data_IF_025497209507
#
_entry.id   IF_025497209507
#
_cell.length_a   1.000
_cell.length_b   1.000
_cell.length_c   1.000
_cell.angle_alpha   90.00
_cell.angle_beta   90.00
_cell.angle_gamma   90.00
#
_symmetry.space_group_name_H-M   'P 1'
#
loop_
_entity.id
_entity.type
_entity.pdbx_description
1 polymer ?
#
# COMPACT_ATOMS: atom_id res chain seq x y z
N UNK A 1 6.94 -32.99 32.42
CA UNK A 1 5.98 -33.72 30.51
C UNK A 1 4.46 -33.22 30.62
N UNK A 2 3.81 -33.37 31.27
CA UNK A 2 2.23 -33.28 31.48
C UNK A 2 1.88 -31.85 31.81
N UNK A 3 2.65 -30.79 32.51
CA UNK A 3 2.36 -29.37 32.54
C UNK A 3 2.70 -28.63 31.42
N UNK A 4 3.87 -29.23 30.27
CA UNK A 4 4.53 -28.68 29.49
C UNK A 4 3.21 -29.17 28.09
N UNK A 5 2.65 -30.07 28.30
CA UNK A 5 1.55 -30.76 27.17
C UNK A 5 0.21 -29.98 27.59
N UNK A 6 0.04 -29.84 28.91
CA UNK A 6 -1.13 -28.79 29.15
C UNK A 6 -0.87 -27.52 28.50
N UNK A 7 0.01 -27.08 29.30
CA UNK A 7 0.27 -25.50 28.63
C UNK A 7 0.65 -25.22 27.36
N UNK A 8 0.87 -26.64 26.28
CA UNK A 8 1.17 -26.57 24.81
C UNK A 8 -0.30 -26.86 24.55
N UNK A 9 -1.40 -27.63 24.45
CA UNK A 9 -2.83 -28.16 24.36
C UNK A 9 -3.14 -26.58 25.32
N UNK A 10 -3.29 -25.92 25.41
CA UNK A 10 -3.99 -24.49 26.26
C UNK A 10 -3.43 -23.36 25.21
N UNK A 11 -2.21 -23.63 25.07
CA UNK A 11 -1.87 -22.49 23.89
C UNK A 11 -2.71 -22.68 22.47
N UNK A 12 -2.49 -24.25 21.84
CA UNK A 12 -3.41 -24.72 21.27
C UNK A 12 -5.04 -24.55 21.52
N UNK A 13 -5.55 -24.57 22.02
CA UNK A 13 -6.80 -24.60 22.41
C UNK A 13 -7.60 -22.69 22.35
N UNK A 14 -8.13 -22.58 21.25
CA UNK A 14 -8.78 -21.35 21.05
C UNK A 14 -10.12 -21.71 19.94
N UNK A 15 -11.07 -20.72 20.77
CA UNK A 15 -12.37 -20.58 19.96
C UNK A 15 -12.45 -20.22 18.85
N UNK A 16 -11.40 -19.48 18.66
CA UNK A 16 -10.89 -18.64 16.94
C UNK A 16 -10.57 -19.36 16.14
N UNK A 17 -9.79 -20.59 16.45
CA UNK A 17 -9.11 -21.54 15.66
C UNK A 17 -9.84 -22.74 15.00
N UNK A 18 -10.87 -22.09 13.85
CA UNK A 18 -12.01 -23.10 13.47
C UNK A 18 -12.23 -22.38 12.02
N UNK A 19 -12.22 -23.24 10.55
CA UNK A 19 -12.52 -22.26 9.61
C UNK A 19 -13.18 -21.56 9.23
N UNK A 20 -14.42 -21.77 10.08
CA UNK A 20 -15.38 -20.05 10.20
C UNK A 20 -14.40 -18.80 10.15
N UNK A 21 -13.89 -18.80 11.40
CA UNK A 21 -13.01 -17.38 11.46
C UNK A 21 -11.79 -17.31 10.61
N UNK A 22 -11.36 -18.18 9.76
CA UNK A 22 -10.53 -17.79 9.40
C UNK A 22 -10.51 -17.47 7.27
N UNK A 23 -11.95 -17.85 7.83
CA UNK A 23 -12.64 -17.36 6.20
C UNK A 23 -13.30 -15.95 6.84
N UNK A 24 -13.44 -15.67 7.60
CA UNK A 24 -13.88 -13.67 8.01
C UNK A 24 -12.72 -13.39 8.07
N UNK A 25 -11.69 -13.24 8.76
CA UNK A 25 -10.29 -13.03 8.28
C UNK A 25 -9.94 -12.60 7.49
N UNK A 26 -9.88 -13.81 6.10
CA UNK A 26 -9.34 -14.21 5.06
C UNK A 26 -10.04 -13.08 4.40
N UNK A 27 -11.26 -12.84 4.21
CA UNK A 27 -11.80 -11.98 3.13
C UNK A 27 -11.90 -10.42 3.68
N UNK A 28 -11.34 -10.21 5.07
CA UNK A 28 -11.08 -9.07 5.16
C UNK A 28 -9.47 -8.74 4.71
N UNK A 29 -8.31 -9.30 4.79
CA UNK A 29 -7.37 -9.53 3.71
C UNK A 29 -7.23 -9.44 2.69
N UNK A 30 -8.29 -9.97 1.78
CA UNK A 30 -8.28 -10.61 0.43
C UNK A 30 -8.71 -8.71 0.08
N UNK A 31 -9.97 -8.91 0.54
CA UNK A 31 -10.31 -7.12 0.34
C UNK A 31 -8.98 -6.59 0.05
N UNK A 32 -8.37 -6.31 1.46
CA UNK A 32 -6.92 -5.42 1.43
C UNK A 32 -5.94 -5.20 0.66
N UNK A 33 -6.10 -6.62 0.70
CA UNK A 33 -4.91 -6.78 -0.98
C UNK A 33 -5.11 -6.61 -2.06
N UNK A 34 -6.34 -6.46 -2.51
CA UNK A 34 -7.08 -6.25 -4.10
C UNK A 34 -7.19 -4.80 -4.05
N UNK A 35 -7.78 -4.09 -2.77
CA UNK A 35 -7.65 -2.45 -2.93
C UNK A 35 -6.01 -2.03 -3.06
N UNK A 36 -5.21 -2.83 -2.41
CA UNK A 36 -3.54 -2.23 -2.83
C UNK A 36 -3.50 -2.44 -3.95
N UNK A 37 -3.89 -3.78 -4.43
CA UNK A 37 -3.33 -4.36 -5.66
C UNK A 37 -4.10 -3.31 -6.70
N UNK A 38 -5.31 -2.94 -6.77
CA UNK A 38 -5.91 -1.96 -7.97
C UNK A 38 -5.57 -0.35 -7.60
N UNK A 39 -5.64 0.43 -6.78
CA UNK A 39 -4.97 1.45 -6.36
C UNK A 39 -3.22 1.49 -6.88
N UNK A 40 -2.70 0.42 -6.58
CA UNK A 40 -1.10 0.46 -7.25
C UNK A 40 -0.99 0.34 -8.37
N UNK A 41 -2.26 -0.22 -9.39
CA UNK A 41 -2.12 -0.47 -10.56
C UNK A 41 -2.07 0.99 -11.03
N UNK A 42 -2.83 1.60 -10.52
CA UNK A 42 -3.71 3.31 -11.05
C UNK A 42 -1.99 4.03 -10.50
N UNK A 43 -1.85 3.77 -9.31
CA UNK A 43 -0.17 4.72 -9.39
C UNK A 43 0.71 4.21 -10.15
N UNK A 44 1.22 3.24 -10.79
CA UNK A 44 1.88 2.70 -11.59
C UNK A 44 1.36 3.51 -12.98
N UNK A 45 0.55 2.76 -13.50
CA UNK A 45 -0.10 3.39 -14.80
C UNK A 45 -0.33 5.46 -15.00
N UNK A 46 -0.34 5.98 -13.81
CA UNK A 46 -0.06 7.43 -13.50
C UNK A 46 1.55 7.39 -14.08
N UNK A 47 2.28 6.66 -13.55
CA UNK A 47 3.92 7.19 -13.37
C UNK A 47 4.27 6.75 -15.11
N UNK A 48 3.91 5.56 -15.41
CA UNK A 48 4.37 4.66 -16.24
C UNK A 48 3.10 4.56 -17.52
N UNK A 49 2.45 5.61 -18.21
CA UNK A 49 1.44 5.41 -19.32
C UNK A 49 1.62 4.28 -20.15
N UNK A 50 0.90 3.69 -20.51
CA UNK A 50 0.68 2.76 -22.12
C UNK A 50 0.20 3.93 -23.09
N UNK A 51 0.42 3.75 -24.04
CA UNK A 51 0.40 5.32 -24.98
C UNK A 51 -0.85 5.76 -25.01
N UNK A 52 -1.87 4.80 -24.96
CA UNK A 52 -3.52 4.92 -25.29
C UNK A 52 -3.56 5.42 -24.20
N UNK A 53 -3.24 5.38 -22.83
CA UNK A 53 -4.07 5.60 -21.50
C UNK A 53 -4.09 7.47 -21.26
N UNK A 54 -4.99 7.91 -20.97
CA UNK A 54 -5.67 8.93 -20.56
C UNK A 54 -6.20 8.90 -19.10
N UNK A 55 -5.63 9.98 -18.41
CA UNK A 55 -6.34 9.80 -17.14
C UNK A 55 -7.16 11.31 -16.49
N UNK A 56 -8.21 10.72 -15.74
CA UNK A 56 -9.39 12.11 -15.16
C UNK A 56 -8.08 12.87 -14.69
N UNK A 57 -8.22 14.48 -15.00
CA UNK A 57 -7.52 15.89 -14.18
C UNK A 57 -8.60 15.88 -13.01
N UNK A 58 -10.07 15.34 -12.81
CA UNK A 58 -10.61 15.52 -11.95
C UNK A 58 -11.29 14.71 -11.18
N UNK A 59 -11.70 14.49 -10.03
CA UNK A 59 -11.09 15.72 -9.01
C UNK A 59 -10.18 15.62 -9.11
N UNK A 60 -9.54 16.60 -8.19
CA UNK A 60 -8.19 16.99 -8.16
C UNK A 60 -7.23 16.19 -7.16
N UNK A 61 -8.01 15.79 -6.28
CA UNK A 61 -7.74 15.07 -5.15
C UNK A 61 -7.25 13.77 -5.34
N UNK A 62 -7.99 13.18 -6.91
CA UNK A 62 -7.84 11.60 -7.32
C UNK A 62 -7.31 10.62 -6.60
N UNK A 63 -5.88 11.33 -7.16
CA UNK A 63 -4.61 10.28 -7.13
C UNK A 63 -4.35 10.69 -4.66
N UNK A 64 -4.96 11.51 -4.81
CA UNK A 64 -4.45 11.59 -2.84
C UNK A 64 -5.62 10.62 -2.42
N UNK A 65 -6.72 10.48 -2.37
CA UNK A 65 -7.38 9.70 -2.58
C UNK A 65 -6.87 8.09 -2.49
N UNK A 66 -6.78 7.74 -4.05
CA UNK A 66 -6.08 6.54 -4.23
C UNK A 66 -4.80 5.97 -4.11
N UNK A 67 -3.97 6.85 -3.18
CA UNK A 67 -2.73 6.52 -2.80
C UNK A 67 -3.05 6.62 -1.23
N UNK A 68 -3.60 7.56 -0.18
CA UNK A 68 -3.91 6.99 0.71
C UNK A 68 -4.73 6.24 1.12
N UNK A 69 -5.69 5.45 0.40
CA UNK A 69 -6.81 4.07 0.43
C UNK A 69 -5.37 3.27 0.48
N UNK A 70 -4.38 2.72 -0.59
CA UNK A 70 -3.19 2.31 -0.48
C UNK A 70 -2.83 1.91 0.22
N UNK A 71 -2.23 3.15 0.99
CA UNK A 71 -1.33 3.11 2.01
C UNK A 71 -2.25 2.47 3.65
N UNK A 72 -3.53 3.06 3.50
CA UNK A 72 -4.06 2.64 4.56
C UNK A 72 -4.63 1.02 4.36
N UNK A 73 -5.55 0.44 3.62
CA UNK A 73 -5.03 -0.92 3.28
C UNK A 73 -4.18 -1.33 3.44
N UNK A 74 -2.66 -1.20 3.14
CA UNK A 74 -1.07 -1.80 3.46
C UNK A 74 -1.12 -1.92 4.57
N UNK A 75 -1.55 -0.76 5.49
CA UNK A 75 -1.24 -1.22 6.82
C UNK A 75 -2.06 -2.03 7.44
N UNK A 76 -3.38 -1.81 7.28
CA UNK A 76 -4.21 -3.13 7.83
C UNK A 76 -4.30 -4.40 7.57
N UNK A 77 -3.40 -4.78 6.52
CA UNK A 77 -3.01 -5.74 6.39
C UNK A 77 -1.70 -6.64 7.24
N UNK A 78 -1.23 -5.69 8.18
CA UNK A 78 -0.30 -6.42 9.42
C UNK A 78 -0.55 -7.01 10.23
N UNK A 79 -1.70 -6.53 10.82
CA UNK A 79 -2.72 -7.05 12.12
C UNK A 79 -4.09 -8.41 11.66
N UNK A 80 -4.18 -7.74 10.22
CA UNK A 80 -4.87 -8.97 9.67
C UNK A 80 -4.42 -9.84 9.02
N UNK A 81 -3.20 -10.25 8.84
CA UNK A 81 -2.16 -11.25 8.22
C UNK A 81 -2.20 -11.66 9.72
N UNK A 82 -1.39 -10.89 11.04
CA UNK A 82 -0.87 -11.94 11.93
C UNK A 82 -2.37 -12.40 12.77
N UNK A 83 -3.42 -11.75 12.48
CA UNK A 83 -4.80 -12.62 13.39
C UNK A 83 -4.81 -14.04 12.13
N UNK A 84 -4.71 -13.35 10.94
CA UNK A 84 -4.97 -15.28 10.35
C UNK A 84 -3.85 -16.28 10.32
N UNK A 85 -2.69 -15.72 10.29
CA UNK A 85 -1.68 -16.68 10.85
C UNK A 85 -1.75 -17.60 12.42
N UNK A 86 -2.14 -16.38 12.93
CA UNK A 86 -2.13 -16.85 14.79
C UNK A 86 -3.55 -17.99 14.78
N UNK A 87 -4.36 -17.40 14.11
CA UNK A 87 -5.72 -19.10 13.46
C UNK A 87 -4.95 -20.23 12.87
N UNK A 88 -4.66 -20.08 12.25
CA UNK A 88 -4.01 -20.92 11.08
C UNK A 88 -2.90 -21.89 11.34
N UNK A 89 -1.91 -21.57 12.71
CA UNK A 89 -0.98 -21.55 13.15
C UNK A 89 -0.79 -23.10 13.58
N UNK A 90 -1.56 -23.97 13.83
CA UNK A 90 -1.18 -25.12 14.35
C UNK A 90 -1.40 -26.57 13.06
N UNK A 91 -2.40 -25.76 12.25
CA UNK A 91 -2.00 -26.07 10.77
C UNK A 91 -0.68 -26.56 10.06
N UNK A 92 0.10 -25.32 10.15
CA UNK A 92 1.37 -25.25 9.81
C UNK A 92 2.31 -26.16 10.34
N UNK A 93 2.11 -27.00 11.40
CA UNK A 93 3.18 -27.93 11.84
C UNK A 93 1.78 -29.02 11.97
N UNK A 94 1.11 -29.68 11.28
CA UNK A 94 0.25 -30.77 11.20
C UNK A 94 1.48 -31.80 10.53
N UNK A 95 0.94 -32.63 11.39
CA UNK A 95 2.15 -34.33 11.23
C UNK A 95 1.41 -35.30 10.90
N UNK A 96 1.64 -36.64 9.53
CA UNK A 96 3.12 -36.25 8.86
C UNK A 96 2.89 -35.01 7.83
N UNK A 97 4.10 -33.83 7.63
CA UNK A 97 4.37 -32.71 6.85
C UNK A 97 3.89 -32.86 5.30
N UNK A 98 4.17 -34.02 5.12
CA UNK A 98 3.94 -34.08 3.60
C UNK A 98 3.40 -35.60 3.53
N UNK A 99 1.91 -35.02 3.16
CA UNK A 99 1.28 -36.71 2.50
C UNK A 99 1.26 -37.24 1.21
N UNK A 100 1.66 -36.58 0.39
CA UNK A 100 2.20 -37.05 -0.97
C UNK A 100 2.72 -35.63 -1.87
N UNK A 101 2.78 -35.70 -2.73
CA UNK A 101 3.13 -34.53 -4.26
C UNK A 101 2.27 -33.49 -3.97
N UNK A 102 0.71 -33.12 -4.24
CA UNK A 102 -0.62 -32.49 -4.45
C UNK A 102 -0.55 -31.88 -2.82
N UNK A 103 -0.57 -32.58 -1.61
CA UNK A 103 -0.87 -32.12 -0.39
C UNK A 103 1.04 -31.01 -0.26
N UNK A 104 2.10 -31.60 -0.40
CA UNK A 104 3.69 -31.10 -0.81
C UNK A 104 2.97 -29.52 -1.49
N UNK A 105 2.65 -29.54 -3.10
CA UNK A 105 2.05 -28.42 -3.63
C UNK A 105 1.17 -27.06 -3.05
N UNK A 106 0.29 -27.89 -2.34
CA UNK A 106 -0.63 -26.57 -1.46
C UNK A 106 -0.05 -25.95 -0.57
N UNK A 107 1.07 -26.71 0.40
CA UNK A 107 2.25 -26.39 1.10
C UNK A 107 2.69 -25.42 0.99
N UNK A 108 3.25 -25.76 -0.05
CA UNK A 108 4.48 -24.85 -0.93
C UNK A 108 3.87 -23.60 -1.07
N UNK A 109 2.71 -24.16 -1.68
CA UNK A 109 1.72 -22.24 -2.19
C UNK A 109 1.17 -21.73 -1.29
N UNK A 110 1.24 -21.84 0.09
CA UNK A 110 0.70 -21.85 1.29
C UNK A 110 1.90 -20.74 1.61
N UNK A 111 3.07 -21.60 1.77
CA UNK A 111 4.35 -20.58 2.11
C UNK A 111 4.85 -19.81 1.75
N UNK A 112 4.74 -19.87 0.28
CA UNK A 112 4.78 -18.68 -0.66
C UNK A 112 4.02 -17.48 -0.41
N UNK A 113 2.65 -17.92 -0.64
CA UNK A 113 1.85 -16.56 -0.20
C UNK A 113 2.04 -16.08 1.01
N UNK A 114 2.36 -16.32 1.90
CA UNK A 114 2.34 -16.10 3.40
C UNK A 114 3.73 -15.32 3.30
N UNK A 115 5.29 -16.13 2.73
CA UNK A 115 6.23 -15.03 2.50
C UNK A 115 6.11 -13.51 1.49
N UNK A 116 5.48 -13.87 0.33
CA UNK A 116 5.19 -12.69 0.15
C UNK A 116 4.61 -11.76 0.40
N UNK A 117 3.52 -12.31 0.93
CA UNK A 117 2.50 -11.32 1.86
C UNK A 117 3.36 -10.32 2.61
N UNK A 118 4.03 -10.69 3.81
CA UNK A 118 5.11 -10.25 4.85
C UNK A 118 5.90 -9.31 3.83
N UNK A 119 6.85 -9.80 3.46
CA UNK A 119 7.85 -9.03 1.86
C UNK A 119 7.21 -7.66 1.31
N UNK A 120 5.97 -8.19 0.77
CA UNK A 120 4.92 -6.85 0.17
C UNK A 120 4.47 -6.00 0.81
N UNK A 121 3.85 -6.26 1.90
CA UNK A 121 3.71 -4.98 2.88
C UNK A 121 5.16 -4.47 4.00
N UNK A 122 5.84 -5.37 3.93
CA UNK A 122 6.80 -4.77 4.65
C UNK A 122 8.03 -3.53 4.32
N UNK A 123 8.11 -3.73 2.65
CA UNK A 123 8.45 -2.98 1.75
C UNK A 123 7.42 -2.09 1.58
N UNK A 124 6.51 -2.15 1.50
CA UNK A 124 5.66 -1.23 1.25
C UNK A 124 5.95 0.03 2.46
N UNK A 125 5.72 -0.26 3.52
CA UNK A 125 5.35 0.27 5.05
C UNK A 125 7.19 0.58 5.35
N UNK A 126 8.19 0.27 4.78
CA UNK A 126 9.79 0.80 4.81
C UNK A 126 9.66 2.15 3.87
N UNK A 127 9.04 1.88 2.63
CA UNK A 127 9.01 2.78 1.62
C UNK A 127 8.12 4.15 2.32
N UNK A 128 6.89 4.73 2.92
CA UNK A 128 6.63 5.18 3.48
C UNK A 128 7.83 6.13 4.32
N UNK A 129 8.59 5.19 5.10
CA UNK A 129 9.88 5.95 6.19
C UNK A 129 10.88 6.47 4.75
N UNK A 130 10.80 6.47 3.64
CA UNK A 130 11.94 5.89 2.72
C UNK A 130 13.69 5.37 2.91
N UNK A 131 13.44 4.04 3.99
CA UNK A 131 14.13 3.59 4.64
C UNK A 131 14.59 2.12 3.47
N UNK A 132 15.22 2.11 2.74
CA UNK A 132 15.09 0.81 1.86
C UNK A 132 16.97 0.14 2.84
N UNK A 133 16.89 -1.15 2.65
CA UNK A 133 17.72 -1.75 3.61
C UNK A 133 18.42 -2.79 3.13
N UNK A 134 17.99 -2.70 1.64
CA UNK A 134 18.09 -3.33 0.24
C UNK A 134 18.61 -2.75 -1.15
N UNK A 135 19.18 -3.53 -1.73
CA UNK A 135 20.22 -3.16 -3.04
C UNK A 135 19.08 -3.02 -4.41
N UNK A 136 17.86 -3.39 -4.28
CA UNK A 136 17.06 -3.88 -5.36
C UNK A 136 16.30 -2.67 -5.79
N UNK A 137 15.69 -1.83 -6.65
CA UNK A 137 15.16 -1.04 -6.77
C UNK A 137 13.14 -0.86 -6.44
N UNK A 138 12.79 -0.58 -5.62
CA UNK A 138 11.60 -0.85 -4.62
C UNK A 138 10.46 -0.59 -5.80
N UNK A 139 10.25 0.52 -6.80
CA UNK A 139 9.12 0.06 -7.33
C UNK A 139 8.88 -1.11 -8.69
N UNK A 140 10.09 -1.43 -9.12
CA UNK A 140 9.71 -2.61 -9.92
C UNK A 140 9.38 -4.05 -8.96
N UNK A 141 10.19 -3.98 -7.99
CA UNK A 141 10.02 -5.69 -7.56
C UNK A 141 8.66 -5.18 -6.40
N UNK A 142 8.30 -4.18 -6.02
CA UNK A 142 6.75 -3.65 -5.29
C UNK A 142 5.94 -4.50 -6.51
N UNK A 143 5.85 -3.96 -7.38
CA UNK A 143 4.86 -3.76 -8.63
C UNK A 143 5.27 -5.45 -8.82
N UNK A 144 6.08 -5.75 -9.34
CA UNK A 144 6.25 -7.24 -9.44
C UNK A 144 5.85 -8.65 -8.69
N UNK A 145 5.80 -8.25 -7.54
CA UNK A 145 5.61 -8.92 -6.12
C UNK A 145 4.12 -8.95 -5.97
N UNK A 146 3.45 -7.41 -6.20
CA UNK A 146 2.34 -7.36 -6.17
C UNK A 146 1.27 -8.54 -7.06
N UNK A 147 1.80 -8.52 -8.12
CA UNK A 147 1.60 -9.77 -9.42
C UNK A 147 1.62 -10.89 -8.68
N UNK A 148 2.77 -11.54 -8.22
CA UNK A 148 2.96 -12.58 -7.95
C UNK A 148 1.72 -12.88 -6.36
N UNK A 149 1.48 -11.81 -5.51
CA UNK A 149 0.57 -11.86 -4.33
C UNK A 149 -0.42 -12.80 -4.98
N UNK A 150 -1.01 -11.70 -5.49
CA UNK A 150 -2.19 -11.69 -6.48
C UNK A 150 -2.42 -13.21 -7.01
N UNK A 151 -1.83 -13.51 -7.34
CA UNK A 151 -1.67 -14.67 -8.31
C UNK A 151 -1.56 -16.45 -7.42
N UNK A 152 -0.99 -15.64 -6.31
CA UNK A 152 -0.57 -16.34 -5.16
C UNK A 152 -2.26 -16.53 -4.22
N UNK A 153 -2.48 -15.85 -3.98
CA UNK A 153 -3.85 -15.57 -3.49
C UNK A 153 -4.92 -16.10 -4.44
N UNK A 154 -5.30 -16.04 -5.87
CA UNK A 154 -6.51 -16.67 -7.00
C UNK A 154 -6.24 -18.13 -6.47
N UNK A 155 -4.84 -18.55 -6.80
CA UNK A 155 -4.46 -20.11 -6.46
C UNK A 155 -4.76 -20.46 -4.75
N UNK A 156 -4.32 -19.97 -3.88
CA UNK A 156 -5.17 -20.17 -2.37
C UNK A 156 -6.77 -20.34 -2.42
N UNK A 157 -7.37 -19.13 -2.87
CA UNK A 157 -8.99 -19.19 -3.19
C UNK A 157 -9.34 -20.68 -3.78
N UNK A 158 -8.56 -20.92 -4.89
CA UNK A 158 -9.41 -21.76 -6.00
C UNK A 158 -9.09 -23.47 -4.78
N UNK A 159 -7.79 -23.46 -4.63
CA UNK A 159 -7.22 -25.12 -3.44
C UNK A 159 -8.33 -24.88 -2.33
N UNK A 160 -8.50 -23.66 -1.46
CA UNK A 160 -9.58 -23.42 -0.78
C UNK A 160 -11.02 -23.46 -0.52
N UNK A 161 -11.14 -23.25 -1.88
CA UNK A 161 -13.11 -23.20 -2.43
C UNK A 161 -14.03 -23.77 -1.73
N UNK A 162 -14.05 -25.59 -1.25
CA UNK A 162 -14.80 -25.84 -0.59
C UNK A 162 -15.04 -25.95 0.44
N UNK A 163 -13.57 -25.46 1.14
CA UNK A 163 -13.63 -25.30 2.45
C UNK A 163 -14.07 -23.73 2.87
N UNK A 164 -14.03 -22.94 1.93
CA UNK A 164 -14.64 -21.07 2.03
C UNK A 164 -16.13 -21.20 1.91
N UNK A 165 -16.61 -21.99 0.56
CA UNK A 165 -17.71 -22.35 0.66
C UNK A 165 -18.70 -22.65 1.82
N UNK A 166 -18.13 -23.49 1.84
CA UNK A 166 -18.88 -24.48 3.65
C UNK A 166 -18.79 -23.20 4.54
N UNK A 167 -18.66 -21.97 4.55
CA UNK A 167 -18.74 -21.57 5.77
C UNK A 167 -18.95 -19.94 5.55
N UNK A 168 -19.17 -19.55 4.21
CA UNK A 168 -19.19 -17.92 3.57
C UNK A 168 -20.54 -17.77 3.88
N UNK A 169 -21.90 -18.20 4.02
CA UNK A 169 -22.89 -18.31 4.61
C UNK A 169 -23.69 -17.94 6.52
N UNK A 170 -23.79 -17.24 7.03
CA UNK A 170 -24.73 -16.99 8.33
C UNK A 170 -25.21 -18.26 8.26
N UNK A 171 -25.82 -19.11 7.54
CA UNK A 171 -26.86 -20.21 7.70
C UNK A 171 -26.44 -21.14 7.23
N UNK A 172 -26.20 -21.56 8.57
CA UNK A 172 -26.73 -23.19 9.04
C UNK A 172 -26.74 -23.38 10.61
N UNK A 173 -28.24 -22.86 11.11
CA UNK A 173 -28.97 -23.47 11.40
C UNK A 173 -28.66 -24.68 12.26
N UNK A 174 -28.37 -26.16 11.34
CA UNK A 174 -28.04 -27.16 12.42
C UNK A 174 -26.73 -27.67 13.05
N UNK A 175 -25.85 -26.30 13.04
CA UNK A 175 -24.46 -26.16 14.21
C UNK A 175 -24.33 -25.59 15.24
N UNK A 176 -25.56 -24.59 15.76
CA UNK A 176 -26.15 -24.02 16.68
C UNK A 176 -26.27 -25.89 18.25
N UNK A 177 -26.26 -27.04 17.60
CA UNK A 177 -26.68 -27.97 18.52
C UNK A 177 -25.10 -28.49 19.10
N UNK A 178 -24.38 -28.04 18.37
CA UNK A 178 -22.74 -28.09 18.86
C UNK A 178 -22.25 -27.85 20.07
N UNK A 179 -22.78 -26.55 20.38
CA UNK A 179 -22.11 -25.84 21.92
C UNK A 179 -22.98 -26.90 22.92
N UNK A 180 -24.48 -27.87 22.98
CA UNK A 180 -24.49 -28.86 24.06
C UNK A 180 -23.67 -30.12 24.03
N UNK A 181 -22.77 -30.18 23.10
CA UNK A 181 -21.86 -31.21 23.01
C UNK A 181 -20.54 -31.43 24.36
N UNK A 182 -21.15 -30.83 25.58
CA UNK A 182 -20.21 -31.01 26.58
C UNK A 182 -20.20 -32.34 26.98
N UNK A 183 -20.55 -33.19 26.42
CA UNK A 183 -20.62 -34.62 27.03
C UNK A 183 -20.03 -35.50 26.59
N UNK A 184 -18.47 -34.72 26.00
CA UNK A 184 -17.27 -35.83 26.20
C UNK A 184 -16.77 -37.03 25.65
N UNK A 185 -17.68 -37.07 24.48
CA UNK A 185 -17.07 -38.86 24.37
C UNK A 185 -16.92 -38.95 22.77
N UNK A 186 -17.50 -38.15 21.62
CA UNK A 186 -17.92 -38.00 20.55
C UNK A 186 -16.35 -37.42 19.49
N UNK A 187 -16.11 -36.29 19.73
CA UNK A 187 -14.71 -35.57 18.96
C UNK A 187 -13.71 -36.21 19.16
N UNK A 188 -13.30 -36.84 20.31
CA UNK A 188 -12.14 -37.06 20.19
C UNK A 188 -12.22 -38.56 19.26
N UNK A 189 -12.96 -39.14 18.97
CA UNK A 189 -13.50 -40.43 18.29
C UNK A 189 -13.24 -40.07 16.80
N UNK A 190 -13.74 -39.01 16.54
CA UNK A 190 -13.56 -38.58 15.07
C UNK A 190 -12.43 -37.87 14.70
N UNK A 191 -12.02 -37.31 15.72
CA UNK A 191 -10.29 -36.30 15.07
C UNK A 191 -9.39 -38.05 15.46
N UNK A 192 -9.33 -38.72 16.34
CA UNK A 192 -8.56 -40.38 16.15
C UNK A 192 -8.79 -40.30 14.70
N UNK A 193 -10.08 -41.21 15.04
CA UNK A 193 -10.59 -41.86 13.36
C UNK A 193 -10.00 -41.04 11.73
N UNK A 194 -9.68 -40.07 12.29
CA UNK A 194 -8.94 -38.84 11.25
C UNK A 194 -7.30 -38.81 11.60
N UNK A 195 -7.04 -39.17 12.07
CA UNK A 195 -4.98 -39.20 12.47
C UNK A 195 -4.52 -41.19 12.67
N UNK A 196 -5.53 -41.99 13.18
CA UNK A 196 -4.89 -43.07 13.19
C UNK A 196 -6.14 -43.94 12.22
N UNK A 197 -7.11 -44.05 11.38
CA UNK A 197 -8.60 -44.46 11.29
C UNK A 197 -9.27 -45.60 12.57
N UNK A 198 -9.47 -46.17 11.91
CA UNK A 198 -10.16 -47.37 12.86
C UNK A 198 -9.96 -47.89 13.43
N UNK A 199 -8.22 -48.12 13.53
CA UNK A 199 -7.47 -48.76 14.05
C UNK A 199 -6.31 -47.97 15.08
N UNK A 200 -6.61 -48.06 16.34
CA UNK A 200 -5.46 -47.11 17.71
C UNK A 200 -4.05 -48.08 17.55
N UNK A 201 -3.15 -47.49 17.58
CA UNK A 201 -1.91 -48.43 17.67
C UNK A 201 -1.72 -49.19 18.90
N UNK A 202 -1.41 -50.30 19.22
CA UNK A 202 -1.30 -50.68 20.47
C UNK A 202 0.11 -50.67 21.25
N UNK A 203 0.44 -50.97 22.35
CA UNK A 203 1.63 -51.13 22.88
C UNK A 203 2.42 -49.61 23.75
N UNK A 204 3.44 -49.41 23.48
CA UNK A 204 4.05 -47.86 23.92
C UNK A 204 3.05 -46.35 23.45
N UNK A 205 2.86 -46.62 22.11
CA UNK A 205 2.20 -45.44 21.23
C UNK A 205 0.86 -45.62 22.20
N UNK A 206 0.14 -46.27 22.55
CA UNK A 206 -1.03 -46.35 23.32
C UNK A 206 -1.29 -45.68 24.37
N UNK A 207 -0.16 -45.91 25.69
CA UNK A 207 0.02 -45.51 26.76
C UNK A 207 0.23 -44.12 26.28
N UNK A 208 1.32 -43.73 25.50
CA UNK A 208 1.40 -42.22 25.43
C UNK A 208 0.01 -41.77 25.21
N UNK A 209 -0.24 -42.14 23.89
CA UNK A 209 -1.80 -41.75 24.01
C UNK A 209 -2.46 -41.34 24.80
N UNK A 210 -3.10 -42.61 25.67
CA UNK A 210 -4.04 -42.75 26.42
C UNK A 210 -3.53 -41.33 27.77
N UNK A 211 -2.12 -41.44 27.86
CA UNK A 211 -1.59 -40.20 28.71
C UNK A 211 -1.83 -38.91 28.29
N UNK A 212 -1.88 -38.27 26.78
CA UNK A 212 -2.01 -37.69 26.73
C UNK A 212 -3.91 -37.12 26.74
N UNK A 213 -4.62 -38.07 26.41
CA UNK A 213 -5.97 -37.69 26.17
C UNK A 213 -6.74 -37.74 27.50
N UNK A 214 -5.75 -38.26 28.96
CA UNK A 214 -5.91 -38.19 30.06
C UNK A 214 -5.39 -36.62 31.19
N UNK A 215 -5.00 -35.79 29.68
CA UNK A 215 -4.53 -34.81 30.39
C UNK A 215 -5.53 -33.53 30.15
N UNK A 216 -6.09 -32.73 31.66
CA UNK A 216 -7.40 -32.33 31.26
C UNK A 216 -7.18 -31.11 30.29
N UNK A 217 -7.96 -31.19 29.51
CA UNK A 217 -8.48 -29.77 28.42
C UNK A 217 -8.25 -28.40 28.84
N UNK A 218 -7.29 -27.59 28.79
CA UNK A 218 -7.32 -26.30 29.08
C UNK A 218 -8.63 -25.20 28.55
N UNK A 219 -9.81 -24.56 29.28
CA UNK A 219 -10.36 -23.41 28.61
C UNK A 219 -9.68 -22.37 28.19
N UNK A 220 -10.07 -22.12 27.17
CA UNK A 220 -9.57 -21.28 26.78
C UNK A 220 -10.01 -19.02 27.46
N UNK A 221 -8.92 -18.93 27.35
CA UNK A 221 -9.13 -17.45 27.63
C UNK A 221 -9.55 -16.66 26.81
N UNK A 222 -9.54 -16.92 25.87
CA UNK A 222 -10.45 -15.42 24.47
C UNK A 222 -11.45 -16.43 24.10
N UNK A 223 -12.53 -15.30 24.20
CA UNK A 223 -13.70 -15.49 23.48
C UNK A 223 -13.56 -14.89 22.22
N UNK A 224 -14.39 -15.45 21.13
CA UNK A 224 -14.57 -14.85 19.50
C UNK A 224 -14.66 -13.98 19.74
N UNK A 225 -15.65 -12.99 20.15
CA UNK A 225 -15.69 -11.76 20.71
C UNK A 225 -14.76 -10.92 21.17
N UNK A 226 -14.34 -11.30 21.81
CA UNK A 226 -12.67 -10.85 22.86
C UNK A 226 -11.61 -10.40 21.63
N UNK A 227 -11.38 -12.17 21.04
CA UNK A 227 -10.36 -11.55 19.84
C UNK A 227 -10.73 -10.68 18.24
N UNK A 228 -11.96 -10.44 17.80
CA UNK A 228 -12.03 -9.81 17.07
C UNK A 228 -12.30 -8.95 17.15
N UNK A 229 -12.47 -8.21 18.44
CA UNK A 229 -12.82 -6.63 19.18
C UNK A 229 -10.99 -6.34 18.99
N UNK A 230 -10.09 -7.45 19.43
CA UNK A 230 -8.93 -7.11 19.62
C UNK A 230 -8.11 -6.49 18.20
N UNK A 231 -8.44 -7.36 17.18
CA UNK A 231 -8.08 -7.56 15.96
C UNK A 231 -8.79 -5.54 15.23
N UNK A 232 -9.91 -6.14 15.77
CA UNK A 232 -10.45 -4.65 15.44
C UNK A 232 -9.89 -3.13 15.63
N UNK A 233 -10.00 -3.40 17.03
CA UNK A 233 -8.83 -2.27 17.60
C UNK A 233 -7.69 -1.77 17.24
N UNK A 234 -6.82 -3.16 16.85
CA UNK A 234 -5.50 -2.65 16.82
C UNK A 234 -5.33 -2.53 15.07
N UNK A 235 -6.29 -2.64 13.94
CA UNK A 235 -6.76 -2.43 12.95
C UNK A 235 -7.25 -0.57 13.10
N UNK A 236 -8.06 -0.64 13.57
CA UNK A 236 -8.35 0.64 13.86
C UNK A 236 -7.08 1.60 14.34
N UNK A 237 -6.66 1.46 15.73
CA UNK A 237 -5.90 2.09 15.82
C UNK A 237 -4.12 2.34 15.15
N UNK A 238 -4.09 1.30 14.65
CA UNK A 238 -2.57 1.81 13.57
C UNK A 238 -3.30 2.95 12.55
N UNK A 239 -4.43 1.99 11.62
CA UNK A 239 -4.44 2.99 10.97
C UNK A 239 -5.40 4.58 10.96
N UNK A 240 -5.83 4.16 12.14
CA UNK A 240 -5.92 5.98 12.88
C UNK A 240 -5.26 6.68 13.57
N UNK A 241 -4.47 6.09 13.96
CA UNK A 241 -2.86 6.65 13.83
C UNK A 241 -1.71 7.31 12.94
N UNK A 242 -1.71 7.04 12.03
CA UNK A 242 -0.76 7.03 10.75
C UNK A 242 -1.73 7.24 9.41
N UNK A 243 -3.17 7.34 9.26
CA UNK A 243 -3.75 7.93 8.22
C UNK A 243 -3.99 9.70 7.83
N UNK A 244 -3.67 10.12 9.40
CA UNK A 244 -3.65 11.82 9.56
C UNK A 244 -2.68 12.57 8.32
N UNK A 245 -1.44 11.54 7.65
CA UNK A 245 -0.92 12.18 6.89
C UNK A 245 -1.25 12.11 5.32
N UNK A 246 -2.19 11.53 5.07
CA UNK A 246 -3.26 11.41 3.97
C UNK A 246 -4.80 12.59 3.86
N UNK A 247 -5.05 12.07 5.08
CA UNK A 247 -6.85 12.35 5.52
C UNK A 247 -6.63 13.55 6.27
N UNK A 248 -7.16 14.82 5.92
CA UNK A 248 -6.76 16.00 7.10
C UNK A 248 -7.44 15.76 8.37
N UNK A 249 -8.73 15.17 7.73
CA UNK A 249 -9.71 15.04 8.99
C UNK A 249 -9.24 13.99 10.50
N UNK A 250 -7.72 13.54 10.09
CA UNK A 250 -7.23 11.95 11.05
C UNK A 250 -6.08 13.00 11.10
N UNK A 251 -5.64 14.26 11.01
CA UNK A 251 -4.04 15.13 11.59
C UNK A 251 -3.77 15.03 13.06
N UNK A 252 -4.87 15.57 13.76
CA UNK A 252 -4.52 15.49 15.15
C UNK A 252 -4.31 14.45 15.59
N UNK A 253 -4.39 13.00 15.24
CA UNK A 253 -4.09 11.50 15.99
C UNK A 253 -3.57 10.84 15.34
N UNK A 254 -2.52 11.63 14.49
CA UNK A 254 -1.72 11.08 13.15
C UNK A 254 -0.17 11.66 14.70
N UNK A 255 0.08 10.00 15.14
CA UNK A 255 1.43 10.01 15.58
C UNK A 255 2.36 9.43 15.16
N UNK A 256 2.53 8.32 14.00
CA UNK A 256 2.92 7.13 13.25
C UNK A 256 3.30 7.45 12.29
N UNK A 257 2.98 8.83 11.21
CA UNK A 257 2.71 9.66 10.00
C UNK A 257 4.43 9.87 10.12
N UNK A 258 5.16 9.62 8.95
CA UNK A 258 6.51 10.11 8.89
C UNK A 258 6.27 11.31 8.70
N UNK A 259 5.42 12.05 8.10
CA UNK A 259 5.31 13.42 7.54
C UNK A 259 4.04 13.79 8.58
N UNK A 260 4.06 15.22 8.80
CA UNK A 260 3.15 16.10 9.59
C UNK A 260 3.03 16.99 8.28
N UNK A 261 1.51 16.83 7.91
CA UNK A 261 0.90 18.38 7.67
C UNK A 261 1.15 19.89 8.07
N UNK A 262 1.30 20.52 7.50
CA UNK A 262 2.11 22.14 7.91
C UNK A 262 3.74 22.25 8.52
N UNK A 263 3.91 21.09 8.86
CA UNK A 263 5.21 21.05 9.17
C UNK A 263 6.38 20.77 7.64
N UNK A 264 7.30 21.63 7.53
CA UNK A 264 8.28 22.23 6.10
C UNK A 264 8.47 23.53 6.09
N UNK A 265 9.44 23.87 5.21
CA UNK A 265 9.75 25.47 4.59
C UNK A 265 8.13 25.20 3.66
N UNK A 266 7.51 26.62 4.23
CA UNK A 266 6.10 27.59 3.87
C UNK A 266 5.23 26.52 3.98
N UNK A 267 5.10 25.71 5.33
CA UNK A 267 4.42 24.73 5.39
C UNK A 267 4.07 23.67 4.90
N UNK A 268 5.10 23.26 3.74
CA UNK A 268 4.83 22.14 3.04
C UNK A 268 5.93 20.93 3.25
N UNK A 269 5.74 19.69 3.93
CA UNK A 269 6.30 18.53 3.80
C UNK A 269 7.35 18.59 2.35
N UNK A 270 8.73 18.36 2.39
CA UNK A 270 9.59 18.23 1.68
C UNK A 270 10.11 16.54 1.23
N UNK A 271 10.15 15.93 -0.05
CA UNK A 271 10.50 14.59 -0.30
C UNK A 271 11.74 14.49 -0.18
N UNK A 272 12.34 15.82 -0.91
CA UNK A 272 14.19 15.42 -1.66
C UNK A 272 14.36 16.48 -1.75
N UNK A 273 15.32 16.98 -1.12
CA UNK A 273 16.20 17.99 -0.90
C UNK A 273 17.17 18.79 -1.60
N UNK A 274 17.21 19.84 -1.95
CA UNK A 274 18.12 20.83 -3.17
C UNK A 274 19.76 20.00 -2.83
N UNK A 275 20.11 19.73 -1.86
CA UNK A 275 21.64 19.51 -1.80
C UNK A 275 21.12 17.84 -1.98
N UNK A 276 20.22 17.27 -1.55
CA UNK A 276 20.09 15.91 -1.77
C UNK A 276 20.11 15.82 -3.54
N UNK A 277 20.12 16.38 -4.62
CA UNK A 277 19.41 16.61 -5.90
C UNK A 277 20.87 17.44 -6.57
N UNK A 278 21.83 17.66 -5.23
CA UNK A 278 22.72 18.28 -6.10
C UNK A 278 22.54 19.42 -6.94
N UNK A 279 21.42 20.56 -6.61
CA UNK A 279 21.17 21.48 -7.78
C UNK A 279 21.00 22.99 -7.39
N UNK A 280 21.71 23.31 -5.72
CA UNK A 280 21.29 24.26 -5.22
C UNK A 280 21.85 25.38 -5.89
N UNK A 281 23.12 25.18 -6.18
CA UNK A 281 24.03 26.09 -7.19
C UNK A 281 23.35 26.68 -8.37
N UNK A 282 22.77 25.31 -9.61
CA UNK A 282 22.44 25.89 -10.94
C UNK A 282 20.98 26.46 -10.40
N UNK A 283 20.32 26.33 -9.56
CA UNK A 283 18.66 26.95 -9.45
C UNK A 283 18.98 28.07 -8.85
N UNK A 284 20.04 28.69 -7.75
CA UNK A 284 20.37 29.84 -7.40
C UNK A 284 21.05 31.06 -8.66
N UNK A 285 21.30 30.23 -9.87
CA UNK A 285 22.40 30.73 -10.56
C UNK A 285 21.11 32.12 -10.96
N UNK A 286 21.97 33.32 -11.64
CA UNK A 286 21.29 34.42 -12.10
C UNK A 286 20.99 34.13 -13.67
N UNK A 287 21.99 33.38 -14.05
CA UNK A 287 21.86 32.64 -15.72
C UNK A 287 20.74 31.18 -15.54
N UNK A 288 19.92 31.26 -14.73
CA UNK A 288 18.67 30.09 -14.57
C UNK A 288 17.41 30.82 -15.55
N UNK A 289 17.75 29.61 -16.48
CA UNK A 289 16.32 29.80 -17.78
C UNK A 289 15.38 28.76 -17.60
N UNK A 290 14.26 28.87 -17.86
CA UNK A 290 12.72 27.81 -18.38
C UNK A 290 13.00 27.66 -19.79
N UNK A 291 13.35 27.14 -20.11
CA UNK A 291 13.58 26.56 -21.48
C UNK A 291 12.03 25.90 -22.21
N UNK A 292 11.29 26.15 -23.02
CA UNK A 292 10.09 25.84 -23.70
C UNK A 292 10.99 25.28 -25.68
N UNK A 293 10.85 24.14 -25.71
CA UNK A 293 11.09 23.85 -26.99
C UNK A 293 9.24 22.86 -27.89
N UNK A 294 9.46 23.42 -28.56
CA UNK A 294 8.42 23.21 -29.86
C UNK A 294 8.70 22.92 -30.96
N UNK A 295 8.29 21.98 -31.94
CA UNK A 295 8.41 21.77 -33.59
C UNK A 295 9.64 22.43 -33.79
N UNK A 296 11.40 21.83 -32.92
CA UNK A 296 12.38 22.50 -33.24
C UNK A 296 12.48 24.20 -33.23
N UNK A 297 11.75 24.38 -33.14
CA UNK A 297 11.61 26.05 -32.03
C UNK A 297 11.66 26.24 -30.81
N UNK A 298 12.63 27.02 -30.38
CA UNK A 298 12.94 26.97 -28.71
C UNK A 298 13.19 28.24 -28.16
N UNK A 299 12.12 28.84 -27.27
CA UNK A 299 12.76 29.84 -25.96
C UNK A 299 12.91 29.85 -24.89
N UNK A 300 13.72 30.78 -24.38
CA UNK A 300 14.22 30.60 -22.99
C UNK A 300 13.37 31.81 -21.92
N UNK A 301 13.11 31.87 -21.08
CA UNK A 301 12.48 32.48 -19.92
C UNK A 301 13.18 32.71 -18.83
N UNK A 302 13.53 34.01 -18.27
CA UNK A 302 13.81 34.02 -16.94
C UNK A 302 12.58 34.01 -16.03
N UNK A 303 13.03 33.84 -14.83
CA UNK A 303 12.00 33.86 -13.85
C UNK A 303 11.66 35.45 -13.51
N UNK A 304 12.16 36.64 -13.91
CA UNK A 304 11.22 37.92 -13.89
C UNK A 304 10.23 37.90 -15.16
N UNK A 305 10.92 37.26 -16.85
CA UNK A 305 10.06 37.22 -17.48
C UNK A 305 8.89 36.32 -17.32
N UNK A 306 8.49 35.13 -16.61
CA UNK A 306 7.26 34.19 -15.88
C UNK A 306 6.59 35.14 -15.04
N UNK A 307 7.39 36.26 -14.33
CA UNK A 307 6.06 36.56 -13.66
C UNK A 307 5.76 37.87 -14.26
N UNK A 308 6.26 38.00 -14.86
CA UNK A 308 5.94 39.19 -16.27
C UNK A 308 4.42 38.86 -17.03
N UNK A 309 4.64 37.70 -17.35
CA UNK A 309 3.21 36.45 -17.76
C UNK A 309 2.27 36.89 -17.04
N UNK A 310 0.81 36.41 -17.60
CA UNK A 310 -0.35 36.30 -16.62
C UNK A 310 -0.18 35.12 -15.63
N UNK A 311 -0.48 36.01 -14.55
CA UNK A 311 -0.28 34.56 -13.35
C UNK A 311 -1.61 34.13 -12.82
N UNK A 312 -1.68 32.78 -13.11
CA UNK A 312 -3.11 31.82 -11.98
C UNK A 312 -2.40 31.81 -10.84
N UNK A 313 -3.77 31.63 -9.82
CA UNK A 313 -3.90 30.91 -8.90
C UNK A 313 -4.66 29.94 -8.58
N UNK A 314 -4.24 28.80 -8.26
CA UNK A 314 -5.04 27.45 -7.75
C UNK A 314 -4.98 26.85 -6.50
N UNK A 315 -5.65 26.60 -5.92
CA UNK A 315 -5.45 25.63 -5.10
C UNK A 315 -5.36 23.82 -5.09
N UNK A 316 -4.43 23.46 -4.74
CA UNK A 316 -4.19 21.75 -5.41
C UNK A 316 -3.06 20.74 -3.99
N UNK A 317 -3.96 19.71 -4.43
CA UNK A 317 -2.89 18.87 -3.19
C UNK A 317 -1.80 18.60 -4.00
N UNK A 318 -0.73 18.40 -3.17
CA UNK A 318 0.39 17.42 -3.57
C UNK A 318 0.27 16.28 -3.18
N UNK A 319 0.25 15.15 -3.11
CA UNK A 319 0.06 14.24 -3.19
C UNK A 319 1.36 12.98 -3.16
N UNK A 320 1.89 12.74 -2.18
CA UNK A 320 3.46 11.39 -2.12
C UNK A 320 2.63 10.40 -2.36
N UNK A 321 3.88 9.17 -3.29
CA UNK A 321 3.72 8.07 -3.44
C UNK A 321 3.64 7.48 -1.90
N UNK A 322 4.49 7.99 -1.31
CA UNK A 322 4.91 7.36 0.32
C UNK A 322 3.15 7.67 1.58
N UNK A 323 2.55 8.39 1.02
CA UNK A 323 1.46 8.61 1.09
C UNK A 323 0.84 9.65 2.32
N UNK A 324 2.19 10.61 2.47
CA UNK A 324 1.58 11.98 2.74
C UNK A 324 0.84 12.92 1.96
N UNK A 325 0.16 13.96 2.05
CA UNK A 325 -0.17 14.70 0.62
C UNK A 325 -1.24 15.92 1.92
N UNK A 326 -0.80 17.15 1.01
CA UNK A 326 -1.55 18.26 1.48
C UNK A 326 -1.60 19.08 0.36
N UNK A 327 -2.65 19.83 0.94
CA UNK A 327 -3.38 21.21 -0.01
C UNK A 327 -2.27 22.22 0.77
N UNK A 328 -2.62 23.16 -0.90
CA UNK A 328 -1.64 24.48 -1.01
C UNK A 328 -2.09 25.14 -2.13
N UNK A 329 -1.49 26.16 -1.54
CA UNK A 329 -2.12 27.36 -2.57
C UNK A 329 -0.77 27.86 -3.32
N UNK A 330 -1.24 27.54 -4.86
CA UNK A 330 0.06 27.46 -5.85
C UNK A 330 -0.09 28.78 -7.02
N UNK A 331 1.12 29.54 -7.30
CA UNK A 331 0.94 30.48 -8.19
C UNK A 331 1.30 30.45 -9.28
N UNK A 332 1.14 30.98 -10.54
CA UNK A 332 2.44 31.02 -11.53
C UNK A 332 1.51 31.06 -13.05
N UNK A 333 2.65 30.60 -14.20
CA UNK A 333 1.97 30.69 -15.13
C UNK A 333 1.29 29.58 -15.91
N UNK A 334 0.22 29.26 -16.79
CA UNK A 334 -0.58 28.34 -17.00
C UNK A 334 0.54 27.56 -17.90
N UNK A 335 0.49 26.44 -17.36
CA UNK A 335 1.29 25.61 -19.06
C UNK A 335 0.04 25.70 -20.90
N UNK A 336 -0.74 25.42 -20.33
CA UNK A 336 -1.55 25.85 -21.65
C UNK A 336 -0.86 27.11 -22.59
N UNK A 337 -0.94 27.96 -21.48
CA UNK A 337 -0.88 29.70 -22.07
C UNK A 337 0.69 29.41 -22.28
N UNK A 338 1.63 29.12 -21.92
CA UNK A 338 3.26 28.70 -22.52
C UNK A 338 2.83 27.86 -23.64
N UNK A 339 2.24 26.94 -23.81
CA UNK A 339 1.94 25.88 -25.19
C UNK A 339 1.50 26.76 -25.95
N UNK A 340 0.33 27.79 -25.98
CA UNK A 340 -0.19 28.55 -27.74
C UNK A 340 0.75 29.70 -27.47
N UNK A 341 1.68 29.89 -26.45
CA UNK A 341 2.46 30.88 -27.21
C UNK A 341 3.46 30.58 -28.36
N UNK A 342 3.86 28.89 -28.10
CA UNK A 342 4.75 28.48 -29.31
C UNK A 342 3.82 28.07 -30.24
N UNK A 343 2.70 27.75 -30.64
CA UNK A 343 2.07 27.18 -31.18
C UNK A 343 1.71 26.04 -31.65
N UNK A 344 1.96 25.36 -30.24
CA UNK A 344 1.85 23.97 -30.53
C UNK A 344 0.50 23.52 -30.40
N UNK A 345 0.41 22.36 -30.60
CA UNK A 345 -0.82 21.04 -30.75
C UNK A 345 -1.37 21.03 -29.91
N UNK A 346 -2.83 21.25 -29.72
CA UNK A 346 -3.79 21.01 -28.82
C UNK A 346 -3.27 19.46 -28.23
N UNK A 347 -3.20 18.24 -29.12
CA UNK A 347 -3.01 16.81 -28.43
C UNK A 347 -1.34 16.75 -28.28
N UNK A 348 -0.31 17.57 -28.49
CA UNK A 348 1.09 17.75 -28.29
C UNK A 348 0.90 17.00 -26.38
N UNK A 349 1.64 16.13 -26.22
CA UNK A 349 2.29 16.16 -24.93
C UNK A 349 4.09 16.55 -24.50
N UNK A 350 3.90 16.77 -23.17
CA UNK A 350 5.38 17.30 -22.84
C UNK A 350 5.83 16.22 -21.95
N UNK A 351 7.40 16.30 -22.49
CA UNK A 351 9.12 15.97 -21.55
C UNK A 351 9.22 17.14 -20.56
N UNK A 352 9.11 17.05 -19.21
CA UNK A 352 9.53 17.97 -18.29
C UNK A 352 11.03 17.67 -17.51
N UNK A 353 11.76 18.51 -17.99
CA UNK A 353 13.24 18.19 -17.30
C UNK A 353 13.35 18.76 -16.23
N UNK A 354 13.80 18.26 -15.15
CA UNK A 354 14.41 18.80 -14.10
C UNK A 354 16.16 19.44 -14.18
N UNK A 355 16.60 20.30 -13.34
CA UNK A 355 18.26 20.64 -13.44
C UNK A 355 18.62 19.78 -12.44
N UNK A 356 18.22 18.62 -11.73
CA UNK A 356 18.62 17.19 -11.15
C UNK A 356 18.84 16.51 -12.42
N UNK A 357 20.33 16.47 -12.59
CA UNK A 357 21.10 15.41 -13.48
C UNK A 357 20.49 13.49 -13.26
N UNK A 358 20.23 13.28 -12.42
CA UNK A 358 20.50 12.01 -11.96
C UNK A 358 19.42 11.48 -11.23
N UNK A 359 18.60 10.63 -11.51
CA UNK A 359 17.59 10.05 -10.79
C UNK A 359 16.03 9.56 -11.56
N UNK A 360 15.53 8.55 -11.37
CA UNK A 360 14.04 8.30 -12.27
C UNK A 360 13.31 9.10 -12.44
N UNK A 361 12.98 10.62 -11.24
CA UNK A 361 12.42 11.44 -11.95
C UNK A 361 13.12 13.20 -12.52
N UNK A 362 14.43 13.15 -12.92
CA UNK A 362 14.89 14.02 -13.54
C UNK A 362 14.26 14.42 -14.93
N UNK A 363 13.60 13.17 -15.24
CA UNK A 363 12.55 13.82 -16.18
C UNK A 363 11.31 12.89 -16.37
N UNK A 364 10.38 14.04 -16.24
CA UNK A 364 8.87 13.35 -16.44
C UNK A 364 7.97 13.62 -17.76
N UNK A 365 6.97 12.95 -18.16
CA UNK A 365 6.21 12.92 -18.71
C UNK A 365 4.78 13.77 -18.42
N UNK A 366 4.06 14.51 -19.36
CA UNK A 366 2.80 14.91 -19.47
C UNK A 366 2.13 14.57 -20.29
N UNK A 367 1.28 14.07 -20.38
CA UNK A 367 -0.12 14.01 -21.56
C UNK A 367 -0.77 15.12 -21.32
N UNK A 368 -0.90 15.56 -22.58
CA UNK A 368 -1.78 16.50 -23.32
C UNK A 368 -3.32 16.76 -22.27
N UNK A 369 -3.55 15.53 -21.44
CA UNK A 369 -5.25 15.79 -20.51
C UNK A 369 -4.69 17.08 -19.54
N UNK A 370 -3.12 17.14 -19.14
CA UNK A 370 -3.13 17.61 -18.18
C UNK A 370 -2.35 19.20 -18.74
N UNK A 371 -1.55 18.96 -19.67
CA UNK A 371 -1.04 20.08 -20.53
C UNK A 371 -1.88 20.99 -20.84
N UNK A 372 -3.18 21.00 -21.13
CA UNK A 372 -4.27 21.47 -21.71
C UNK A 372 -5.50 21.95 -20.68
N UNK A 373 -5.19 21.25 -19.23
CA UNK A 373 -6.43 21.62 -18.02
C UNK A 373 -5.58 22.69 -17.14
N UNK A 374 -6.86 23.59 -17.33
CA UNK A 374 -6.64 24.95 -16.51
C UNK A 374 -5.83 25.49 -15.08
N UNK A 375 -5.95 24.06 -14.44
CA UNK A 375 -5.47 24.22 -13.30
C UNK A 375 -3.79 23.93 -13.43
N UNK A 376 -3.20 23.66 -14.17
CA UNK A 376 -1.87 22.88 -14.47
C UNK A 376 -0.76 24.44 -14.76
N UNK A 377 0.22 24.66 -13.38
CA UNK A 377 1.25 25.69 -13.69
C UNK A 377 2.11 24.89 -13.57
N UNK A 378 3.27 25.91 -14.42
CA UNK A 378 4.80 26.26 -13.83
C UNK A 378 4.58 27.31 -12.75
N UNK A 379 4.53 26.51 -11.89
CA UNK A 379 4.72 27.37 -10.40
C UNK A 379 5.79 28.33 -10.22
N UNK A 380 5.58 29.45 -9.94
CA UNK A 380 6.67 30.07 -8.96
C UNK A 380 6.60 31.05 -8.05
N UNK A 381 5.31 30.53 -6.96
CA UNK A 381 5.02 31.05 -5.50
C UNK A 381 4.59 29.42 -5.11
N UNK A 382 4.33 29.40 -3.71
CA UNK A 382 3.88 28.75 -3.07
C UNK A 382 3.18 29.32 -1.26
N UNK A 383 2.09 29.09 -1.18
CA UNK A 383 1.47 30.00 -0.04
C UNK A 383 1.03 30.97 0.12
N UNK A 384 1.66 31.61 -1.20
CA UNK A 384 2.21 33.73 -0.79
C UNK A 384 2.87 33.96 -0.95
N UNK A 385 4.00 33.03 -1.23
CA UNK A 385 5.51 33.40 -0.62
C UNK A 385 6.08 32.74 -2.46
N UNK A 386 7.08 33.32 -2.61
CA UNK A 386 8.07 32.55 -3.56
C UNK A 386 8.75 31.29 -3.22
N UNK A 387 8.54 30.56 -4.34
CA UNK A 387 8.69 29.27 -3.86
C UNK A 387 10.68 29.07 -3.24
N UNK A 388 10.14 28.20 -1.90
CA UNK A 388 11.45 27.41 -0.91
C UNK A 388 12.39 26.94 -2.52
N UNK A 389 13.97 26.62 -2.36
CA UNK A 389 14.57 26.27 -3.06
C UNK A 389 14.05 24.38 -2.48
N UNK A 390 13.65 24.16 -1.66
CA UNK A 390 12.99 22.65 -1.44
C UNK A 390 12.02 22.21 -1.78
N UNK A 391 11.09 23.46 -2.76
CA UNK A 391 9.70 23.63 -2.94
C UNK A 391 9.97 23.47 -4.52
N UNK A 392 11.16 23.97 -5.01
CA UNK A 392 11.54 23.89 -6.04
C UNK A 392 12.09 25.25 -6.72
N UNK A 393 12.02 26.09 -6.34
CA UNK A 393 12.46 27.34 -6.86
C UNK A 393 13.23 27.09 -8.10
N UNK A 394 13.78 27.32 -8.58
CA UNK A 394 13.06 29.38 -9.44
C UNK A 394 11.64 28.93 -10.09
N UNK A 395 11.19 27.37 -10.44
CA UNK A 395 10.06 27.46 -10.81
C UNK A 395 9.61 25.74 -10.81
N UNK A 396 8.55 25.19 -10.65
CA UNK A 396 8.21 24.06 -10.72
C UNK A 396 6.99 23.61 -11.37
N UNK A 397 6.88 22.34 -12.11
CA UNK A 397 5.72 22.27 -12.39
C UNK A 397 4.56 21.59 -11.48
N UNK A 398 2.95 22.04 -11.61
CA UNK A 398 1.90 21.43 -10.50
C UNK A 398 0.71 21.23 -11.41
N UNK A 399 0.14 19.81 -11.40
CA UNK A 399 -0.93 19.51 -12.11
C UNK A 399 -2.27 19.01 -11.70
N UNK A 400 -3.10 19.15 -11.46
CA UNK A 400 -4.15 18.21 -10.50
C UNK A 400 -4.05 16.71 -10.61
N UNK A 401 -4.48 16.11 -9.71
CA UNK A 401 -4.13 14.15 -9.58
C UNK A 401 -3.62 14.33 -9.73
N UNK A 402 -1.97 14.45 -10.27
CA UNK A 402 -0.80 13.91 -10.56
C UNK A 402 -0.43 13.21 -9.40
N UNK A 403 0.70 11.87 -9.37
CA UNK A 403 1.89 11.73 -8.26
C UNK A 403 2.71 13.01 -8.18
N UNK A 404 2.77 12.97 -6.75
CA UNK A 404 3.62 13.77 -6.19
C UNK A 404 5.42 14.12 -7.09
N UNK A 405 5.54 12.74 -7.20
CA UNK A 405 6.98 12.43 -7.94
C UNK A 405 6.83 12.82 -9.68
N UNK A 406 5.94 13.04 -10.00
CA UNK A 406 6.10 13.69 -11.55
C UNK A 406 5.80 15.37 -11.65
N UNK A 407 5.65 15.88 -10.37
CA UNK A 407 5.22 17.11 -10.34
C UNK A 407 6.77 18.18 -9.87
N UNK A 408 7.62 17.91 -11.66
CA UNK A 408 8.71 18.14 -10.99
C UNK A 408 9.85 19.36 -10.70
N UNK A 409 10.31 19.18 -10.14
CA UNK A 409 11.03 20.58 -8.91
C UNK A 409 12.43 21.26 -10.06
N UNK A 410 12.31 22.19 -9.80
CA UNK A 410 13.77 22.67 -10.16
C UNK A 410 13.93 22.74 -11.79
N UNK A 411 12.57 23.50 -12.24
CA UNK A 411 11.89 22.78 -13.81
C UNK A 411 13.34 23.54 -14.52
N UNK A 412 13.74 23.23 -15.61
CA UNK A 412 14.76 23.31 -16.74
C UNK A 412 14.39 23.83 -17.83
N UNK A 413 13.44 22.59 -18.33
CA UNK A 413 13.12 22.59 -19.68
C UNK A 413 11.58 21.80 -19.90
N UNK A 414 10.97 22.58 -20.68
CA UNK A 414 10.00 21.53 -21.17
C UNK A 414 9.64 21.18 -22.76
N UNK A 415 9.63 20.53 -23.40
CA UNK A 415 9.80 19.98 -24.55
C UNK A 415 8.66 18.74 -24.98
N UNK A 416 8.39 19.21 -26.16
CA UNK A 416 7.15 18.76 -26.87
C UNK A 416 7.85 16.92 -27.44
N UNK A 417 6.70 16.33 -27.22
CA UNK A 417 7.05 14.84 -27.55
C UNK A 417 5.94 14.41 -28.26
#
# INVERSE_FOLDING_TARGET
>A
MRRLMYEAQRALASPVRNPRMATVIGRLLGAAFLICFGTGLYSHFLQEPLGWMRFATRPEFLYQVTQGTHIVAGIACFPLLLAKLYIVFPDLFAFPPVRGLVHFLERASIALFVGASVVQITIGLLNTYQWYPWPFPFRQVHFALGWVLIGLLVIHIGVKLPVITRYWSTSSPSDDHLVDAVSGDRSANAEAVRLWGLSRPGGVTRRVLDYIDATPRAESRVSRRGFLTTVGVATTAVVGLTAGQTFTPLDAVNLFGPRKKGVGQQGVPVNRTSEQAQVADAALAVSWVLTLAVGGTERSFTRDELLALPQTSVRLPIACVEGWSQMASWRGVRLRDLADLMDADPETSFRLISLEERGSFSKTQMGREYVRDPLTLVALELNGETLNLEHGYPARMIAPGRPGVLQTKWLSRIEAI
#
